data_IF_633464614120
#
_entry.id   IF_633464614120
#
_cell.length_a   1.000
_cell.length_b   1.000
_cell.length_c   1.000
_cell.angle_alpha   90.00
_cell.angle_beta   90.00
_cell.angle_gamma   90.00
#
_symmetry.space_group_name_H-M   'P 1'
#
loop_
_entity.id
_entity.type
_entity.pdbx_description
1 polymer ?
#
# COMPACT_ATOMS: atom_id res chain seq x y z
N UNK A 1 7.11 8.40 -16.71
CA UNK A 1 5.47 8.62 -16.61
C UNK A 1 5.76 8.60 -15.32
N UNK A 2 5.30 10.04 -14.56
CA UNK A 2 4.98 10.19 -13.35
C UNK A 2 4.02 9.22 -12.84
N UNK A 3 4.25 8.09 -12.50
CA UNK A 3 3.58 7.23 -11.43
C UNK A 3 2.30 7.87 -10.93
N UNK A 4 1.00 8.05 -11.47
CA UNK A 4 0.08 8.39 -11.15
C UNK A 4 -0.95 7.62 -10.69
N UNK A 5 -1.33 7.64 -9.34
CA UNK A 5 -2.81 6.52 -9.05
C UNK A 5 -3.89 7.10 -9.13
N UNK A 6 -4.89 6.47 -9.66
CA UNK A 6 -6.43 6.74 -8.72
C UNK A 6 -6.63 5.87 -7.96
N UNK A 7 -6.95 5.43 -7.14
CA UNK A 7 -7.64 5.26 -5.53
C UNK A 7 -9.61 5.65 -5.33
N UNK A 8 -10.35 4.70 -5.14
CA UNK A 8 -11.46 4.32 -4.69
C UNK A 8 -12.12 3.26 -3.77
N UNK A 9 -13.15 3.83 -3.31
CA UNK A 9 -13.17 3.13 -1.83
C UNK A 9 -14.52 2.30 -2.21
N UNK A 10 -14.52 1.08 -2.38
CA UNK A 10 -16.08 0.36 -2.68
C UNK A 10 -16.02 -0.85 -1.57
N UNK A 11 -17.21 -0.85 -0.53
CA UNK A 11 -17.52 -1.74 -0.03
C UNK A 11 -16.73 -2.21 1.09
N UNK A 12 -16.07 -1.05 1.51
CA UNK A 12 -14.87 -1.54 2.75
C UNK A 12 -13.47 -1.85 2.05
N UNK A 13 -13.65 -2.02 0.81
CA UNK A 13 -12.30 -2.42 0.13
C UNK A 13 -11.76 -1.15 -0.79
N UNK A 14 -10.36 -0.70 -0.51
CA UNK A 14 -9.59 -0.02 -1.48
C UNK A 14 -9.53 -0.28 -2.68
N UNK A 15 -9.54 0.32 -4.14
CA UNK A 15 -8.45 -0.40 -5.19
C UNK A 15 -7.86 1.34 -5.63
N UNK A 16 -6.57 0.30 -6.29
CA UNK A 16 -5.52 1.66 -6.66
C UNK A 16 -5.14 0.89 -8.07
N UNK A 17 -5.64 1.89 -8.74
CA UNK A 17 -5.28 2.04 -10.33
C UNK A 17 -3.88 2.69 -10.42
N UNK A 18 -3.00 2.21 -11.48
CA UNK A 18 -2.03 3.02 -12.36
C UNK A 18 -2.72 3.99 -13.30
N UNK A 19 -3.59 5.11 -13.53
CA UNK A 19 -4.03 6.53 -14.63
C UNK A 19 -3.36 5.51 -15.87
N UNK A 20 -2.11 5.32 -16.28
CA UNK A 20 -2.12 5.00 -17.45
C UNK A 20 -2.03 4.05 -18.27
N UNK A 21 -2.07 2.78 -17.25
CA UNK A 21 -2.77 1.43 -18.21
C UNK A 21 -4.21 1.45 -17.49
N UNK A 22 -4.90 2.23 -16.21
CA UNK A 22 -5.58 1.66 -16.10
C UNK A 22 -5.99 0.22 -15.16
N UNK A 23 -4.64 0.16 -15.30
CA UNK A 23 -4.27 -1.36 -14.62
C UNK A 23 -4.58 -1.61 -12.84
N UNK A 24 -4.88 -2.18 -12.10
CA UNK A 24 -5.80 -2.40 -10.51
C UNK A 24 -4.41 -2.93 -10.02
N UNK A 25 -3.90 -1.98 -9.38
CA UNK A 25 -2.42 -3.00 -8.72
C UNK A 25 -2.53 -3.52 -7.62
N UNK A 26 -3.33 -2.67 -6.85
CA UNK A 26 -3.70 -3.31 -4.78
C UNK A 26 -5.04 -3.21 -4.83
N UNK A 27 -5.18 -3.82 -3.95
CA UNK A 27 -6.20 -3.96 -3.05
C UNK A 27 -6.39 -4.03 -1.46
N UNK A 28 -7.34 -2.85 -0.55
CA UNK A 28 -7.23 -3.14 0.45
C UNK A 28 -8.62 -3.38 1.54
N UNK A 29 -8.72 -4.07 2.33
CA UNK A 29 -9.99 -4.72 2.95
C UNK A 29 -9.92 -4.12 4.06
N UNK A 30 -10.13 -2.96 4.68
CA UNK A 30 -11.05 -2.53 5.65
C UNK A 30 -10.95 -3.17 6.69
N UNK A 31 -11.55 -3.47 8.30
CA UNK A 31 -12.18 -3.92 8.94
C UNK A 31 -12.47 -2.70 10.27
N UNK A 32 -13.49 -2.44 10.70
CA UNK A 32 -13.48 -1.50 11.85
C UNK A 32 -12.89 -2.11 13.13
N UNK A 33 -12.36 -1.03 13.63
CA UNK A 33 -11.72 -1.86 14.88
C UNK A 33 -11.93 -0.55 15.93
N UNK A 34 -11.49 -0.36 17.48
CA UNK A 34 -12.14 0.76 18.36
C UNK A 34 -11.42 1.79 17.82
N UNK A 35 -11.76 3.11 17.58
CA UNK A 35 -10.87 4.42 16.73
C UNK A 35 -10.55 4.17 15.42
N UNK A 36 -11.37 3.75 14.51
CA UNK A 36 -10.83 3.47 12.94
C UNK A 36 -10.79 2.64 12.72
N UNK A 37 -10.52 2.52 11.38
CA UNK A 37 -10.46 1.35 10.24
C UNK A 37 -8.69 1.04 10.18
N UNK A 38 -8.66 -0.31 9.87
CA UNK A 38 -7.41 -1.37 10.00
C UNK A 38 -7.75 -2.20 8.97
N UNK A 39 -6.37 -1.92 7.99
CA UNK A 39 -5.81 -3.00 6.82
C UNK A 39 -5.89 -4.66 7.08
N UNK A 40 -6.73 -5.28 7.17
CA UNK A 40 -6.67 -6.55 7.27
C UNK A 40 -5.95 -7.99 6.39
N UNK A 41 -6.40 -7.33 4.57
CA UNK A 41 -5.71 -8.02 3.97
C UNK A 41 -5.39 -7.17 2.47
N UNK A 42 -4.71 -7.22 1.96
CA UNK A 42 -3.63 -6.46 0.95
C UNK A 42 -3.78 -7.80 -0.37
N UNK A 43 -4.13 -7.72 -1.49
CA UNK A 43 -3.79 -8.05 -2.49
C UNK A 43 -3.33 -7.05 -3.66
N UNK A 44 -2.16 -7.80 -4.34
CA UNK A 44 -0.98 -7.12 -4.91
C UNK A 44 -1.12 -7.73 -6.56
N UNK A 45 -1.30 -7.11 -7.50
CA UNK A 45 -1.36 -7.54 -8.98
C UNK A 45 0.36 -8.45 -9.18
N UNK A 46 0.20 -9.32 -9.91
CA UNK A 46 1.54 -10.74 -9.88
C UNK A 46 1.80 -11.09 -11.10
N UNK A 47 0.56 -10.52 -11.95
CA UNK A 47 1.29 -10.73 -13.70
C UNK A 47 2.52 -9.56 -14.00
N UNK A 48 3.45 -10.08 -14.00
CA UNK A 48 4.58 -8.79 -14.22
C UNK A 48 4.54 -8.28 -15.92
N UNK A 49 3.22 -8.54 -16.45
CA UNK A 49 3.35 -7.73 -17.66
C UNK A 49 2.56 -6.43 -17.45
N UNK A 50 1.71 -6.88 -16.14
CA UNK A 50 0.58 -6.02 -15.63
C UNK A 50 1.59 -4.48 -14.65
N UNK A 51 2.38 -5.88 -13.81
CA UNK A 51 3.12 -4.87 -12.78
C UNK A 51 4.36 -5.51 -12.26
N UNK A 52 5.84 -5.16 -12.60
CA UNK A 52 6.64 -6.03 -12.39
C UNK A 52 7.09 -5.45 -10.83
N UNK A 53 6.15 -6.00 -10.12
CA UNK A 53 6.20 -6.32 -8.65
C UNK A 53 7.76 -6.12 -7.91
N UNK A 54 8.18 -5.64 -7.69
CA UNK A 54 9.49 -5.30 -6.22
C UNK A 54 9.65 -6.50 -5.62
N UNK A 55 9.48 -6.14 -4.73
CA UNK A 55 9.11 -7.01 -3.29
C UNK A 55 7.66 -6.37 -2.51
N UNK A 56 7.67 -7.63 -1.53
CA UNK A 56 6.13 -7.26 -0.24
C UNK A 56 6.27 -6.00 0.54
N UNK A 57 7.42 -5.56 0.98
CA UNK A 57 8.04 -4.31 1.32
C UNK A 57 7.91 -3.17 0.63
N UNK A 58 8.09 -3.26 -0.40
CA UNK A 58 8.05 -2.21 -1.40
C UNK A 58 6.50 -1.81 -2.11
N UNK A 59 5.53 -2.78 -2.20
CA UNK A 59 4.04 -2.76 -2.25
C UNK A 59 3.33 -2.08 -0.93
N UNK A 60 4.10 -2.76 0.25
CA UNK A 60 2.90 -2.39 1.27
C UNK A 60 3.51 -1.21 1.91
N UNK A 61 4.80 -0.44 1.37
CA UNK A 61 5.21 0.70 1.66
C UNK A 61 4.73 2.02 1.08
N UNK A 62 4.84 1.10 -0.70
CA UNK A 62 3.80 2.38 -1.64
C UNK A 62 2.55 2.47 -1.42
N UNK A 63 1.86 1.57 -0.81
CA UNK A 63 0.19 1.63 -1.07
C UNK A 63 0.42 2.25 0.81
N UNK A 64 1.18 2.34 1.88
CA UNK A 64 1.16 3.48 2.53
C UNK A 64 1.00 4.31 2.52
N UNK A 65 1.93 4.54 1.63
CA UNK A 65 1.86 6.24 1.20
C UNK A 65 0.89 6.72 0.03
N UNK A 66 0.16 6.08 -0.80
CA UNK A 66 -1.26 6.52 -1.35
C UNK A 66 -2.07 6.51 -0.15
N UNK A 67 -2.20 5.86 0.66
CA UNK A 67 -3.43 5.53 1.51
C UNK A 67 -3.35 7.07 2.31
N UNK A 68 -1.93 7.47 2.68
CA UNK A 68 -1.87 8.81 3.41
C UNK A 68 -2.16 10.10 2.40
N UNK A 69 -1.19 9.92 1.24
CA UNK A 69 -1.27 10.92 0.70
C UNK A 69 -2.47 11.50 -0.40
N UNK A 70 -3.46 10.05 -0.10
CA UNK A 70 -4.87 10.35 -1.07
C UNK A 70 -6.11 10.50 -0.29
N UNK A 71 -5.93 9.37 0.61
CA UNK A 71 -7.40 9.24 1.86
C UNK A 71 -7.21 9.91 2.89
N UNK A 72 -5.92 10.43 3.61
CA UNK A 72 -5.41 10.80 4.19
C UNK A 72 -5.46 12.35 4.45
N UNK A 73 -4.93 12.46 3.24
CA UNK A 73 -4.50 13.75 3.06
C UNK A 73 -3.21 14.24 3.84
N UNK A 74 -2.33 13.22 4.27
CA UNK A 74 -1.36 14.01 4.94
C UNK A 74 0.10 13.45 3.99
N UNK A 75 1.45 14.12 4.38
CA UNK A 75 2.30 14.03 3.77
C UNK A 75 2.80 12.48 4.30
N UNK A 76 3.74 11.90 3.46
CA UNK A 76 4.58 10.99 4.27
C UNK A 76 5.45 11.06 5.00
N UNK A 77 5.80 10.63 6.05
CA UNK A 77 6.82 11.14 6.84
C UNK A 77 8.27 10.55 5.99
N UNK A 78 9.28 11.02 6.73
CA UNK A 78 10.36 10.58 5.95
C UNK A 78 11.20 9.14 6.23
N UNK A 79 10.62 8.18 7.43
CA UNK A 79 11.13 7.19 7.50
C UNK A 79 10.43 5.91 6.90
N UNK A 80 9.16 6.41 6.47
CA UNK A 80 8.12 5.63 5.73
C UNK A 80 8.52 5.87 3.82
N UNK A 81 9.19 6.68 3.55
CA UNK A 81 9.95 7.65 2.42
C UNK A 81 11.50 6.46 2.51
N UNK A 82 11.79 6.44 3.30
CA UNK A 82 12.85 5.30 3.41
C UNK A 82 12.84 3.86 3.22
N UNK A 83 11.60 3.40 3.86
CA UNK A 83 11.29 2.12 3.60
C UNK A 83 11.36 1.95 2.44
N UNK A 84 10.28 2.35 1.70
CA UNK A 84 9.85 2.36 0.25
C UNK A 84 11.14 2.14 -0.25
N UNK A 85 12.18 3.49 -0.67
CA UNK A 85 13.24 3.40 -1.08
C UNK A 85 14.16 1.94 -0.68
N UNK A 86 14.66 1.44 0.30
CA UNK A 86 15.48 0.61 0.55
C UNK A 86 14.70 -0.85 -0.42
N UNK A 87 13.43 -0.82 0.13
CA UNK A 87 12.05 -2.41 -0.43
C UNK A 87 12.67 -2.70 -2.02
N UNK A 88 13.47 -1.67 -2.49
CA UNK A 88 13.69 -1.98 -3.90
C UNK A 88 14.87 -3.23 -4.01
N UNK A 89 14.58 -4.36 -3.98
CA UNK A 89 15.45 -5.57 -4.58
C UNK A 89 16.19 -5.18 -5.60
N UNK A 90 17.49 -5.56 -5.23
CA UNK A 90 18.87 -5.77 -6.34
C UNK A 90 18.94 -6.70 -7.25
N UNK A 91 17.51 -7.44 -7.22
CA UNK A 91 17.03 -8.11 -8.35
C UNK A 91 15.63 -8.61 -8.42
N UNK A 92 14.73 -8.86 -9.45
CA UNK A 92 12.85 -8.40 -9.21
C UNK A 92 12.39 -10.04 -8.52
N UNK A 93 11.86 -9.64 -7.47
CA UNK A 93 11.40 -11.41 -6.56
C UNK A 93 9.79 -11.59 -7.39
N UNK A 94 9.82 -12.72 -7.82
CA UNK A 94 8.98 -13.41 -8.85
C UNK A 94 8.07 -13.78 -7.85
N UNK A 95 6.95 -13.31 -6.93
CA UNK A 95 5.94 -14.73 -6.07
C UNK A 95 5.09 -13.90 -5.78
N UNK A 96 3.70 -14.08 -6.88
CA UNK A 96 2.52 -13.86 -6.88
C UNK A 96 1.78 -14.52 -5.47
N UNK A 97 1.10 -13.58 -4.45
CA UNK A 97 0.53 -14.41 -3.16
C UNK A 97 0.08 -13.63 -3.33
N UNK A 98 -0.91 -13.40 -1.82
CA UNK A 98 -1.83 -12.53 -1.32
C UNK A 98 -0.85 -12.39 0.20
N UNK A 99 -0.37 -11.07 0.55
CA UNK A 99 0.55 -10.76 1.57
C UNK A 99 -0.20 -10.07 2.70
N UNK A 100 0.11 -10.85 3.98
CA UNK A 100 -0.74 -10.64 5.26
C UNK A 100 0.34 -9.43 5.62
N UNK A 101 -0.06 -8.06 5.73
CA UNK A 101 1.02 -7.39 6.41
C UNK A 101 -0.35 -6.51 7.10
N UNK A 102 0.37 -6.19 8.64
CA UNK A 102 -0.57 -5.78 9.22
C UNK A 102 0.40 -4.13 8.88
N UNK A 103 -0.61 -3.01 8.42
CA UNK A 103 -0.61 -1.76 8.42
C UNK A 103 -0.91 -1.19 9.62
N UNK A 104 -0.36 -0.74 10.66
CA UNK A 104 -0.61 0.03 11.78
C UNK A 104 0.13 0.72 12.45
N UNK A 105 0.32 1.45 13.09
CA UNK A 105 1.63 2.74 13.94
C UNK A 105 0.89 1.82 15.31
N UNK A 106 2.21 1.32 15.91
CA UNK A 106 1.81 1.09 17.52
C UNK A 106 1.58 2.76 18.15
N UNK A 107 0.33 3.19 18.58
CA UNK A 107 -0.12 4.18 18.96
C UNK A 107 1.25 4.24 20.37
N UNK A 108 1.71 5.19 20.20
CA UNK A 108 2.12 5.91 21.42
C UNK A 108 1.49 6.27 22.15
N UNK A 109 1.65 5.56 23.43
CA UNK A 109 1.00 5.84 24.98
C UNK A 109 0.91 7.21 25.19
N UNK A 110 -0.10 7.72 25.91
CA UNK A 110 0.11 9.21 26.29
C UNK A 110 1.24 8.97 27.32
N UNK A 111 2.01 9.65 27.94
CA UNK A 111 3.06 9.99 29.21
C UNK A 111 2.09 10.77 30.22
N UNK A 112 1.77 10.18 31.53
CA UNK A 112 1.02 10.75 32.95
C UNK A 112 1.45 12.40 33.25
#
# INVERSE_FOLDING_TARGET
MDDKWDLFVEGGTLFAHRTWTGFGVYSATFVEVEGGLRVSEVWVESDPERYRRPSDAHDLALLEILIRGTLLGEEPDPELMERWRVALPKTPQHAGGAVRGLLGRAASAPAD
#
